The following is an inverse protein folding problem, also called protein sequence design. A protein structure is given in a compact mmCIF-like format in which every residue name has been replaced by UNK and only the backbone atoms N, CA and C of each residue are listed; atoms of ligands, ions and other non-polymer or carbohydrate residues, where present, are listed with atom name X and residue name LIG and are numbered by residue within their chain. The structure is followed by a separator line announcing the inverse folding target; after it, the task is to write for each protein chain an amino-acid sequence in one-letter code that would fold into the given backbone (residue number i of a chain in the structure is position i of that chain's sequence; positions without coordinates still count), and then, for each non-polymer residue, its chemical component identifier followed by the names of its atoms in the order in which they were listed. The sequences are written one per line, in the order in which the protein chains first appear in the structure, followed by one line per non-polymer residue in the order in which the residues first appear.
data_IF_881630038290
#
_entry.id   IF_881630038290
#
_cell.length_a   1.000
_cell.length_b   1.000
_cell.length_c   1.000
_cell.angle_alpha   90.00
_cell.angle_beta   90.00
_cell.angle_gamma   90.00
#
_symmetry.space_group_name_H-M   'P 1'
#
loop_
_entity.id
_entity.type
_entity.pdbx_description
1 polymer ?
#
# COMPACT_ATOMS: atom_id res chain seq x y z
N UNK A 1 51.32 -50.15 26.24
CA UNK A 1 51.62 -48.87 25.11
C UNK A 1 50.10 -49.03 24.42
N UNK A 2 49.47 -47.88 24.96
CA UNK A 2 47.97 -48.11 23.88
C UNK A 2 47.80 -46.99 22.62
N UNK A 3 47.83 -46.85 22.07
CA UNK A 3 47.94 -45.91 20.94
C UNK A 3 46.78 -45.20 20.97
N UNK A 4 46.76 -43.77 20.44
CA UNK A 4 45.23 -43.12 20.96
C UNK A 4 45.04 -42.67 18.85
N UNK A 5 44.44 -43.45 18.48
CA UNK A 5 43.84 -42.63 17.20
C UNK A 5 43.28 -41.31 16.96
N UNK A 6 43.17 -40.25 16.49
CA UNK A 6 42.76 -39.19 16.25
C UNK A 6 42.67 -39.00 15.13
N UNK A 7 40.86 -39.21 15.10
CA UNK A 7 40.53 -38.74 13.69
C UNK A 7 40.07 -37.21 13.58
N UNK A 8 41.04 -36.71 12.92
CA UNK A 8 40.67 -35.16 12.69
C UNK A 8 39.49 -35.46 11.68
N UNK A 9 38.08 -34.94 11.68
CA UNK A 9 36.90 -34.54 11.41
C UNK A 9 36.98 -33.49 10.54
N UNK A 10 37.55 -33.06 9.05
CA UNK A 10 37.50 -32.13 8.10
C UNK A 10 35.65 -31.34 7.70
N UNK A 11 35.39 -30.72 8.49
CA UNK A 11 33.72 -30.14 7.96
C UNK A 11 33.84 -29.54 6.89
N UNK A 12 33.66 -29.62 6.07
CA UNK A 12 33.17 -28.97 4.72
C UNK A 12 32.13 -28.14 4.77
N UNK A 13 32.35 -26.79 5.22
CA UNK A 13 30.98 -25.73 5.36
C UNK A 13 30.66 -25.54 3.81
N UNK A 14 29.77 -25.70 3.30
CA UNK A 14 29.11 -25.44 2.14
C UNK A 14 28.03 -23.70 2.15
N UNK A 15 28.88 -23.09 1.80
CA UNK A 15 28.10 -21.75 2.04
C UNK A 15 27.41 -21.49 1.33
N UNK A 16 25.79 -21.62 1.53
CA UNK A 16 24.79 -21.09 0.43
C UNK A 16 25.02 -19.52 0.64
N UNK A 17 25.26 -19.03 -0.28
CA UNK A 17 25.38 -17.51 -0.85
C UNK A 17 23.65 -17.90 -1.74
N UNK A 18 22.99 -16.52 -0.56
CA UNK A 18 21.36 -16.19 -0.36
C UNK A 18 21.68 -15.08 -1.23
N UNK A 19 21.60 -15.38 -3.32
CA UNK A 19 21.56 -14.46 -3.98
C UNK A 19 19.90 -14.10 -3.68
N UNK A 20 19.84 -12.86 -3.38
CA UNK A 20 18.66 -11.92 -3.17
C UNK A 20 18.37 -11.67 -4.26
N UNK A 21 17.19 -11.84 -4.80
CA UNK A 21 16.90 -11.09 -6.11
C UNK A 21 16.60 -9.94 -5.57
N UNK A 22 16.86 -8.82 -5.81
CA UNK A 22 16.29 -7.61 -5.25
C UNK A 22 16.28 -7.22 -6.99
N UNK A 23 14.30 -6.73 -6.69
CA UNK A 23 13.89 -6.30 -7.58
C UNK A 23 14.23 -5.16 -7.45
N UNK A 24 14.76 -4.46 -9.01
CA UNK A 24 14.95 -3.25 -8.97
C UNK A 24 13.95 -2.48 -8.95
N UNK A 25 14.05 -1.70 -7.81
CA UNK A 25 12.98 -0.04 -7.13
C UNK A 25 13.48 0.59 -8.76
N UNK A 26 12.18 1.43 -9.31
CA UNK A 26 11.70 2.12 -10.20
C UNK A 26 12.83 3.13 -9.56
N UNK A 27 13.73 3.83 -10.79
CA UNK A 27 14.13 5.15 -10.17
C UNK A 27 13.94 6.14 -9.53
N UNK A 28 14.67 6.36 -8.47
CA UNK A 28 14.06 7.50 -7.62
C UNK A 28 13.63 9.00 -8.76
N UNK A 29 12.56 9.82 -8.98
CA UNK A 29 11.88 10.54 -9.39
C UNK A 29 10.79 9.96 -10.68
N UNK A 30 10.46 8.58 -11.06
CA UNK A 30 9.75 8.23 -11.53
C UNK A 30 8.51 8.02 -10.77
N UNK A 31 7.16 8.63 -11.54
CA UNK A 31 5.72 9.20 -10.75
C UNK A 31 5.39 7.28 -10.56
N UNK A 32 4.48 6.75 -9.68
CA UNK A 32 4.02 5.66 -9.30
C UNK A 32 2.59 5.79 -9.24
N UNK A 33 2.00 5.25 -10.37
CA UNK A 33 0.73 4.73 -10.23
C UNK A 33 0.02 3.89 -9.67
N UNK A 34 -1.09 4.00 -8.89
CA UNK A 34 -1.70 2.92 -7.86
C UNK A 34 -2.87 3.01 -7.74
N UNK A 35 -3.26 1.56 -8.68
CA UNK A 35 -5.08 1.71 -8.50
C UNK A 35 -5.24 0.84 -7.25
N UNK A 36 -5.95 1.39 -6.67
CA UNK A 36 -6.79 0.60 -5.54
C UNK A 36 -8.15 0.10 -5.72
N UNK A 37 -8.54 -1.05 -5.41
CA UNK A 37 -10.19 -1.05 -5.93
C UNK A 37 -10.69 -1.79 -4.33
N UNK A 38 -11.97 -1.41 -4.01
CA UNK A 38 -12.50 -2.05 -3.17
C UNK A 38 -14.04 -2.10 -3.46
N UNK A 39 -14.22 -3.95 -2.80
CA UNK A 39 -15.43 -4.37 -3.00
C UNK A 39 -16.30 -4.23 -1.84
N UNK A 40 -17.25 -3.71 -1.86
CA UNK A 40 -17.91 -3.58 -0.07
C UNK A 40 -19.37 -4.24 -0.37
N UNK A 41 -19.37 -4.23 0.95
CA UNK A 41 -20.93 -5.21 1.58
C UNK A 41 -22.20 -4.66 0.93
N UNK A 42 -23.04 -5.50 0.54
CA UNK A 42 -24.36 -4.83 0.17
C UNK A 42 -24.81 -3.74 1.13
N UNK A 43 -25.63 -2.71 0.28
CA UNK A 43 -25.73 -1.61 0.86
C UNK A 43 -24.84 -0.29 1.49
N UNK A 44 -23.39 -0.97 1.69
CA UNK A 44 -22.40 -0.14 2.47
C UNK A 44 -22.07 0.99 2.00
N UNK A 45 -22.14 1.21 0.41
CA UNK A 45 -21.25 2.18 -0.55
C UNK A 45 -21.22 3.46 -0.24
N UNK A 46 -22.91 4.00 0.23
CA UNK A 46 -23.02 5.39 0.70
C UNK A 46 -22.08 5.55 2.39
N UNK A 47 -22.09 4.89 3.43
CA UNK A 47 -21.64 4.61 4.79
C UNK A 47 -19.73 4.73 4.35
N UNK A 48 -19.35 3.81 3.24
CA UNK A 48 -17.96 3.91 3.17
C UNK A 48 -17.41 5.04 2.20
N UNK A 49 -18.35 5.67 0.97
CA UNK A 49 -17.78 6.68 0.84
C UNK A 49 -17.65 8.30 1.93
N UNK A 50 -18.79 7.75 2.62
CA UNK A 50 -18.71 8.96 4.02
C UNK A 50 -17.58 8.92 4.74
N UNK A 51 -17.22 7.42 5.30
CA UNK A 51 -16.14 7.54 5.97
C UNK A 51 -14.84 7.81 5.05
N UNK A 52 -14.48 7.27 4.27
CA UNK A 52 -13.27 7.40 3.12
C UNK A 52 -13.35 9.36 2.89
N UNK A 53 -14.50 10.05 2.94
CA UNK A 53 -14.00 11.45 2.95
C UNK A 53 -13.79 12.42 3.66
N UNK A 54 -14.26 11.73 4.78
CA UNK A 54 -13.76 11.81 6.01
C UNK A 54 -12.64 12.01 6.87
N UNK A 55 -12.16 10.96 7.06
CA UNK A 55 -11.13 10.15 7.30
C UNK A 55 -9.74 10.06 6.28
N UNK A 56 -9.89 9.85 5.88
CA UNK A 56 -8.73 9.76 4.52
C UNK A 56 -8.30 10.44 3.77
N UNK A 57 -9.86 10.81 3.06
CA UNK A 57 -9.12 12.24 1.58
C UNK A 57 -8.58 13.13 2.40
N UNK A 58 -8.53 13.58 3.75
CA UNK A 58 -7.76 14.53 4.33
C UNK A 58 -6.40 14.43 4.30
N UNK A 59 -5.89 13.16 4.86
CA UNK A 59 -4.98 12.86 4.88
C UNK A 59 -4.38 12.78 3.47
N UNK A 60 -4.92 11.97 2.51
CA UNK A 60 -4.19 12.61 1.04
C UNK A 60 -4.04 13.84 0.78
N UNK A 61 -4.97 14.81 0.90
CA UNK A 61 -4.98 16.01 0.85
C UNK A 61 -3.65 16.90 1.31
N UNK A 62 -3.28 15.90 2.72
CA UNK A 62 -2.14 16.84 3.09
C UNK A 62 -0.94 16.33 2.65
N UNK A 63 -0.54 15.13 1.71
CA UNK A 63 0.20 14.94 1.38
C UNK A 63 0.37 15.24 -0.46
N UNK A 64 -0.79 15.47 -0.96
CA UNK A 64 -0.85 16.51 -1.40
C UNK A 64 0.02 17.61 -1.67
N UNK A 65 -0.32 18.34 -0.56
CA UNK A 65 0.33 19.59 -0.34
C UNK A 65 1.93 19.52 0.36
N UNK A 66 2.31 18.27 0.39
CA UNK A 66 3.59 17.84 0.77
C UNK A 66 4.26 17.87 -0.29
N UNK A 67 3.96 17.25 -1.49
CA UNK A 67 4.25 17.07 -2.54
C UNK A 67 4.96 15.65 -3.12
N UNK A 68 4.38 14.58 -1.94
CA UNK A 68 4.43 13.66 -1.92
C UNK A 68 3.56 12.62 -2.60
N UNK A 69 2.51 13.01 -2.74
CA UNK A 69 0.94 12.99 -3.77
C UNK A 69 1.08 14.07 -4.73
N UNK A 70 1.04 13.78 -5.78
CA UNK A 70 0.68 13.96 -7.09
C UNK A 70 -0.74 14.59 -7.49
N UNK A 71 -1.76 13.03 -7.54
CA UNK A 71 -3.04 13.36 -7.70
C UNK A 71 -3.90 12.29 -6.98
N UNK A 72 -5.06 12.51 -6.62
CA UNK A 72 -6.09 10.98 -6.10
C UNK A 72 -7.06 11.30 -7.01
N UNK A 73 -7.46 10.47 -7.24
CA UNK A 73 -8.84 10.40 -7.86
C UNK A 73 -9.66 9.45 -7.59
N UNK A 74 -11.31 9.20 -7.17
CA UNK A 74 -12.25 8.30 -6.87
C UNK A 74 -13.01 8.25 -7.97
N UNK A 75 -13.48 6.71 -8.28
CA UNK A 75 -14.12 6.23 -9.63
C UNK A 75 -15.57 5.49 -8.49
N UNK A 76 -16.24 5.49 -9.35
CA UNK A 76 -17.43 4.58 -8.94
C UNK A 76 -18.37 4.13 -10.53
N UNK A 77 -18.56 2.95 -10.35
CA UNK A 77 -18.67 2.22 -11.62
C UNK A 77 -20.27 2.15 -11.59
N UNK A 78 -20.24 2.85 -13.16
CA UNK A 78 -21.68 2.86 -13.16
C UNK A 78 -22.38 1.63 -13.93
N UNK A 79 -21.63 0.77 -14.97
CA UNK A 79 -22.82 -0.75 -15.21
C UNK A 79 -21.96 -1.71 -14.28
N UNK A 80 -22.54 -2.76 -14.84
CA UNK A 80 -22.23 -3.96 -13.77
C UNK A 80 -21.31 -4.92 -15.11
N UNK A 81 -19.94 -5.26 -14.05
CA UNK A 81 -19.18 -6.04 -14.71
C UNK A 81 -19.33 -7.33 -14.52
N UNK A 82 -18.17 -8.23 -15.38
CA UNK A 82 -18.01 -9.14 -14.88
C UNK A 82 -16.94 -9.03 -13.61
N UNK A 83 -16.67 -10.44 -13.11
CA UNK A 83 -15.22 -10.43 -11.99
C UNK A 83 -13.80 -9.93 -12.71
N UNK A 84 -13.00 -9.29 -12.07
CA UNK A 84 -13.63 -9.14 -10.29
C UNK A 84 -14.47 -7.66 -10.35
N UNK A 85 -15.32 -7.68 -9.76
CA UNK A 85 -16.39 -6.93 -9.19
C UNK A 85 -15.62 -5.31 -8.38
N UNK A 86 -15.59 -4.81 -8.52
CA UNK A 86 -15.33 -3.62 -7.64
C UNK A 86 -16.57 -2.56 -7.21
N UNK A 87 -16.36 -1.77 -6.54
CA UNK A 87 -17.76 -0.26 -6.13
C UNK A 87 -16.91 0.98 -5.90
N UNK A 88 -16.10 0.77 -5.87
CA UNK A 88 -15.19 2.31 -6.01
C UNK A 88 -13.36 2.01 -6.18
N UNK A 89 -13.13 2.61 -7.09
CA UNK A 89 -11.56 2.71 -7.46
C UNK A 89 -10.87 4.35 -6.97
N UNK A 90 -10.04 3.55 -6.41
CA UNK A 90 -9.10 5.29 -6.24
C UNK A 90 -7.59 4.83 -6.84
N UNK A 91 -7.55 6.11 -7.80
CA UNK A 91 -6.42 6.06 -8.39
C UNK A 91 -5.13 7.12 -7.75
N UNK A 92 -4.26 6.92 -7.36
CA UNK A 92 -3.14 7.84 -7.15
C UNK A 92 -1.90 7.81 -7.60
N UNK A 93 -0.97 9.01 -8.01
CA UNK A 93 -0.32 9.34 -8.39
C UNK A 93 0.56 9.90 -8.08
N UNK A 94 1.57 8.76 -7.21
CA UNK A 94 2.45 9.03 -6.29
C UNK A 94 3.71 10.14 -7.03
N UNK A 95 4.66 10.90 -6.35
CA UNK A 95 6.03 11.62 -7.08
C UNK A 95 6.68 10.15 -7.29
N UNK A 96 6.81 9.41 -6.65
CA UNK A 96 7.68 8.36 -6.58
C UNK A 96 8.07 7.50 -5.29
N UNK A 97 8.44 6.18 -5.49
CA UNK A 97 8.21 5.01 -4.67
C UNK A 97 8.58 5.68 -3.14
N UNK A 98 10.06 6.77 -2.81
CA UNK A 98 10.16 7.23 -1.76
C UNK A 98 9.36 8.04 -1.21
N UNK A 99 8.30 8.48 -2.11
CA UNK A 99 7.43 9.30 -1.41
C UNK A 99 6.25 8.79 -0.78
N UNK A 100 5.98 7.48 -1.35
CA UNK A 100 5.02 6.51 -1.00
C UNK A 100 5.36 6.44 0.36
N UNK A 101 7.02 5.39 0.23
CA UNK A 101 7.35 5.52 2.03
C UNK A 101 7.66 6.01 2.96
N UNK A 102 8.09 7.67 2.19
CA UNK A 102 7.86 8.76 3.46
C UNK A 102 6.12 8.92 3.91
N UNK A 103 5.14 8.59 2.77
CA UNK A 103 3.88 8.61 3.12
C UNK A 103 3.52 8.06 4.62
N UNK A 104 3.36 6.85 4.25
CA UNK A 104 3.24 5.51 5.55
C UNK A 104 3.82 5.88 6.87
N UNK A 105 5.47 6.45 6.54
CA UNK A 105 6.09 6.38 7.70
C UNK A 105 5.31 7.53 8.93
N UNK A 106 5.16 8.56 7.52
CA UNK A 106 4.37 10.18 8.65
C UNK A 106 3.22 9.76 8.90
N UNK A 107 2.65 9.04 8.36
CA UNK A 107 0.76 8.54 8.21
C UNK A 107 0.32 9.01 9.69
N UNK A 108 0.74 8.20 11.08
CA UNK A 108 0.51 8.51 12.07
C UNK A 108 0.81 10.36 12.84
N UNK A 109 1.85 10.28 12.68
CA UNK A 109 2.10 12.06 13.12
C UNK A 109 1.01 12.77 11.75
N UNK A 110 0.37 12.37 10.97
CA UNK A 110 -0.16 13.40 10.08
C UNK A 110 -1.55 13.35 10.50
N UNK A 111 -1.96 11.93 11.13
CA UNK A 111 -3.57 11.61 11.81
C UNK A 111 -4.05 12.38 12.71
N UNK A 112 -2.90 12.95 13.46
CA UNK A 112 -2.19 12.87 14.87
C UNK A 112 -2.66 14.61 15.10
N UNK A 113 -2.13 15.32 13.68
CA UNK A 113 -2.42 16.52 13.27
C UNK A 113 -3.55 16.70 13.02
N UNK A 114 -4.31 15.79 12.12
CA UNK A 114 -5.55 16.53 11.32
C UNK A 114 -6.91 16.09 12.17
N UNK A 115 -6.65 15.03 13.29
CA UNK A 115 -7.73 14.45 14.29
C UNK A 115 -7.34 14.81 15.59
N UNK A 116 -7.92 15.46 16.24
CA UNK A 116 -7.74 15.96 17.89
C UNK A 116 -8.20 14.67 18.61
N UNK A 117 -9.02 14.02 18.01
CA UNK A 117 -9.70 12.52 18.56
C UNK A 117 -9.15 11.25 17.86
N UNK A 118 -7.97 11.32 17.51
CA UNK A 118 -7.67 9.40 17.31
C UNK A 118 -8.29 8.50 17.41
N UNK A 119 -8.85 8.04 18.68
CA UNK A 119 -9.74 7.28 18.70
C UNK A 119 -10.89 7.07 18.08
N UNK A 120 -11.69 8.17 17.96
CA UNK A 120 -12.78 8.26 17.25
C UNK A 120 -12.34 7.39 15.54
N UNK A 121 -11.14 8.71 14.98
CA UNK A 121 -11.02 8.66 13.69
C UNK A 121 -10.74 6.89 13.59
N UNK A 122 -9.71 6.24 14.54
CA UNK A 122 -9.45 4.64 14.82
C UNK A 122 -10.79 3.73 14.39
N UNK A 123 -12.09 4.42 15.07
CA UNK A 123 -12.83 3.44 15.33
C UNK A 123 -13.77 3.74 14.03
N UNK A 124 -13.38 4.72 13.61
CA UNK A 124 -14.51 5.03 12.05
C UNK A 124 -13.61 4.21 10.60
N UNK A 125 -11.92 4.35 10.91
CA UNK A 125 -11.40 3.91 9.75
C UNK A 125 -11.99 2.20 9.77
N UNK A 126 -11.55 1.47 11.51
CA UNK A 126 -11.83 0.10 11.41
C UNK A 126 -13.33 -0.30 10.94
N UNK A 127 -14.05 0.92 10.69
CA UNK A 127 -15.64 0.53 10.76
C UNK A 127 -15.74 0.63 9.11
N UNK A 128 -14.73 1.56 8.15
CA UNK A 128 -14.75 1.32 6.60
C UNK A 128 -13.90 0.39 6.15
N UNK A 129 -13.24 -0.03 7.16
CA UNK A 129 -12.38 -1.79 6.89
C UNK A 129 -13.81 -2.79 6.80
N UNK A 130 -14.61 -2.94 8.01
CA UNK A 130 -15.31 -4.14 8.19
C UNK A 130 -16.33 -4.15 7.20
N UNK A 131 -16.60 -2.47 6.25
CA UNK A 131 -17.77 -3.30 5.15
C UNK A 131 -16.96 -3.24 4.56
N UNK A 132 -15.57 -3.04 4.19
CA UNK A 132 -15.04 -3.93 2.77
C UNK A 132 -14.83 -5.25 2.69
N UNK A 133 -14.73 -5.62 1.58
CA UNK A 133 -15.43 -7.31 1.15
C UNK A 133 -14.14 -7.54 0.82
N UNK A 134 -13.99 -6.77 -0.02
CA UNK A 134 -12.24 -7.23 -0.92
C UNK A 134 -11.95 -5.86 -1.14
N UNK A 135 -10.60 -5.85 -1.07
CA UNK A 135 -9.19 -4.91 -1.58
C UNK A 135 -8.08 -5.71 -2.03
N UNK A 136 -7.75 -4.65 -3.19
CA UNK A 136 -6.86 -4.58 -3.83
C UNK A 136 -5.86 -3.55 -4.62
N UNK A 137 -4.50 -4.17 -4.63
CA UNK A 137 -3.76 -2.71 -5.26
C UNK A 137 -3.09 -2.95 -6.90
N UNK A 138 -3.63 -2.66 -7.15
CA UNK A 138 -2.46 -2.60 -9.06
C UNK A 138 -1.45 -1.38 -9.15
N UNK A 139 0.09 -1.81 -9.27
CA UNK A 139 0.35 -0.83 -9.81
C UNK A 139 0.80 -0.77 -11.26
N UNK A 140 0.54 0.06 -11.75
CA UNK A 140 1.08 0.63 -13.17
C UNK A 140 1.93 0.86 -13.78
N UNK A 141 2.91 -0.02 -14.62
CA UNK A 141 3.82 0.73 -15.51
C UNK A 141 3.42 1.19 -16.88
N UNK A 142 3.57 2.56 -16.88
CA UNK A 142 3.46 3.19 -18.37
C UNK A 142 4.56 2.20 -19.52
N UNK A 143 3.85 1.91 -20.62
CA UNK A 143 4.59 1.16 -21.50
C UNK A 143 4.57 2.37 -22.95
N UNK A 144 5.93 2.75 -23.07
CA UNK A 144 6.00 3.19 -24.75
C UNK A 144 5.32 3.03 -25.74
N UNK A 145 5.01 3.53 -26.54
CA UNK A 145 3.98 2.99 -27.47
C UNK A 145 5.09 3.62 -29.12
N UNK A 146 6.24 3.88 -28.68
CA UNK A 146 7.40 4.70 -29.88
C UNK A 146 8.26 3.66 -30.27
#
# INVERSE_FOLDING_TARGET
MKAKLQYGGLILGTLFALVSVAGAEPPSGTPVTIEYYYKLAPGATKEWLALYKKNHNPILKQLMKDGLLKSEKLYERRFHAATPAWDYKVVMVWRDWSALEQAHQREPETIRALYPNTADHDQQEKRRWEITEQHWDDVLSEVPLE
#
